data_IF_638877805243
#
_entry.id   IF_638877805243
#
_cell.length_a   1.000
_cell.length_b   1.000
_cell.length_c   1.000
_cell.angle_alpha   90.00
_cell.angle_beta   90.00
_cell.angle_gamma   90.00
#
_symmetry.space_group_name_H-M   'P 1'
#
loop_
_entity.id
_entity.type
_entity.pdbx_description
1 polymer ?
#
# COMPACT_ATOMS: atom_id res chain seq x y z
N UNK A 1 -0.74 23.50 10.69
CA UNK A 1 0.48 22.96 9.58
C UNK A 1 0.22 21.51 10.09
N UNK A 2 0.33 21.00 8.93
CA UNK A 2 0.66 19.65 8.60
C UNK A 2 2.15 19.13 8.89
N UNK A 3 2.35 17.94 9.54
CA UNK A 3 3.40 17.40 9.65
C UNK A 3 3.86 16.34 8.85
N UNK A 4 4.68 16.84 7.60
CA UNK A 4 5.30 16.17 6.53
C UNK A 4 6.43 14.88 7.37
N UNK A 5 5.57 13.58 7.37
CA UNK A 5 6.64 12.64 7.87
C UNK A 5 7.72 12.38 6.79
N UNK A 6 8.79 11.86 7.21
CA UNK A 6 9.73 11.49 6.53
C UNK A 6 9.89 9.99 6.44
N UNK A 7 9.72 9.52 5.40
CA UNK A 7 9.03 7.65 5.24
C UNK A 7 10.49 7.35 4.49
N UNK A 8 10.42 6.22 4.87
CA UNK A 8 11.59 5.24 4.07
C UNK A 8 10.97 3.86 4.37
N UNK A 9 10.87 2.97 3.19
CA UNK A 9 10.26 1.52 2.95
C UNK A 9 11.34 0.75 2.23
N UNK A 10 11.81 -0.82 2.68
CA UNK A 10 12.21 -1.95 2.00
C UNK A 10 11.64 -3.11 2.16
N UNK A 11 11.61 -3.55 1.04
CA UNK A 11 10.93 -4.98 0.78
C UNK A 11 11.89 -5.68 -0.26
N UNK A 12 11.66 -6.88 -0.35
CA UNK A 12 12.08 -8.00 -1.58
C UNK A 12 11.25 -8.99 -1.32
N UNK A 13 11.00 -9.61 -2.64
CA UNK A 13 10.44 -11.29 -2.73
C UNK A 13 11.25 -12.19 -1.63
N UNK A 14 10.35 -13.05 -1.56
CA UNK A 14 10.83 -14.30 -1.06
C UNK A 14 12.39 -15.07 -1.69
N UNK A 15 12.47 -15.48 -1.57
CA UNK A 15 13.88 -16.55 -1.77
C UNK A 15 13.65 -17.09 -2.86
N UNK A 16 13.74 -16.94 -3.99
CA UNK A 16 13.68 -18.10 -5.22
C UNK A 16 12.22 -17.37 -5.90
N UNK A 17 11.64 -16.44 -5.48
CA UNK A 17 10.80 -15.95 -6.36
C UNK A 17 11.47 -14.48 -6.71
N UNK A 18 10.55 -13.84 -7.91
CA UNK A 18 11.39 -12.59 -9.13
C UNK A 18 10.41 -11.72 -8.52
N UNK A 19 9.24 -11.89 -8.10
CA UNK A 19 8.11 -10.76 -7.41
C UNK A 19 7.58 -11.23 -6.16
N UNK A 20 7.75 -9.77 -5.76
CA UNK A 20 7.38 -9.26 -4.75
C UNK A 20 5.56 -9.73 -4.17
N UNK A 21 5.32 -10.30 -2.99
CA UNK A 21 3.70 -10.46 -2.69
C UNK A 21 2.99 -9.35 -1.88
N UNK A 22 4.27 -8.16 -1.39
CA UNK A 22 4.27 -7.76 -0.43
C UNK A 22 4.28 -5.64 -1.18
N UNK A 23 3.27 -5.07 -0.61
CA UNK A 23 3.63 -4.25 -0.83
C UNK A 23 3.57 -2.64 0.01
N UNK A 24 3.64 -1.49 -0.26
CA UNK A 24 3.66 -0.37 0.69
C UNK A 24 3.05 1.04 -0.08
N UNK A 25 2.38 1.86 0.23
CA UNK A 25 1.61 3.01 -0.28
C UNK A 25 1.96 3.79 0.82
N UNK A 26 2.39 5.20 0.56
CA UNK A 26 1.97 6.62 1.10
C UNK A 26 1.37 7.47 0.59
N UNK A 27 0.24 7.76 1.01
CA UNK A 27 -0.20 8.78 0.78
C UNK A 27 -0.72 10.27 1.72
N UNK A 28 -0.75 11.40 1.67
CA UNK A 28 -0.75 12.15 2.35
C UNK A 28 -1.91 13.58 1.69
N UNK A 29 -2.71 13.40 2.27
CA UNK A 29 -3.85 14.40 1.85
C UNK A 29 -4.23 15.43 3.50
N UNK A 30 -3.78 16.69 3.44
CA UNK A 30 -3.74 17.88 4.02
C UNK A 30 -3.60 17.33 5.03
N UNK A 31 -3.52 17.29 6.64
CA UNK A 31 -3.36 17.09 8.03
C UNK A 31 -3.06 15.76 8.04
N UNK A 32 -3.14 14.33 6.96
CA UNK A 32 -3.19 13.58 7.46
C UNK A 32 -2.02 12.71 6.52
N UNK A 33 -1.72 11.93 7.00
CA UNK A 33 -0.84 10.83 6.58
C UNK A 33 -1.59 9.11 6.06
N UNK A 34 -1.49 8.85 5.37
CA UNK A 34 -1.66 7.27 4.81
C UNK A 34 -0.75 6.66 5.03
N UNK A 35 -0.38 5.25 5.44
CA UNK A 35 0.63 4.51 5.42
C UNK A 35 -0.02 3.02 5.40
N UNK A 36 0.23 2.58 4.24
CA UNK A 36 -0.25 0.94 3.92
C UNK A 36 1.14 0.19 3.37
N UNK A 37 1.19 -1.21 4.52
CA UNK A 37 1.27 -2.16 4.10
C UNK A 37 0.61 -3.05 3.34
N UNK A 38 0.70 -3.83 3.32
CA UNK A 38 -0.16 -4.85 2.33
C UNK A 38 0.80 -6.33 2.09
N UNK A 39 -0.06 -7.39 2.56
CA UNK A 39 0.78 -8.60 2.83
C UNK A 39 -0.46 -9.90 1.63
N UNK A 40 -0.26 -9.70 0.35
CA UNK A 40 -0.95 -10.63 -0.62
C UNK A 40 -0.49 -12.64 -0.09
N UNK A 41 -1.46 -13.09 0.24
CA UNK A 41 -1.85 -14.41 0.55
C UNK A 41 -0.73 -15.36 0.05
N UNK A 42 0.33 -15.98 0.20
CA UNK A 42 1.26 -16.97 -0.68
C UNK A 42 2.50 -16.11 -1.07
N UNK A 43 3.23 -16.51 -1.78
CA UNK A 43 3.99 -15.92 -2.75
C UNK A 43 4.39 -15.34 -4.22
N UNK A 44 5.01 -15.41 -4.90
CA UNK A 44 5.42 -14.74 -6.75
C UNK A 44 4.14 -14.51 -7.01
N UNK A 45 3.94 -14.55 -8.64
CA UNK A 45 3.60 -13.85 -9.48
C UNK A 45 2.38 -13.66 -9.01
N UNK A 46 0.91 -15.00 -8.59
CA UNK A 46 -0.05 -14.75 -8.37
C UNK A 46 -0.19 -13.82 -6.81
N UNK A 47 0.61 -13.86 -5.89
CA UNK A 47 0.57 -12.79 -4.58
C UNK A 47 1.03 -11.07 -5.19
N UNK A 48 1.76 -11.09 -6.27
CA UNK A 48 2.26 -10.09 -6.63
C UNK A 48 0.96 -9.14 -7.33
N UNK A 49 0.20 -9.98 -8.17
CA UNK A 49 -0.81 -9.57 -8.96
C UNK A 49 -2.06 -9.19 -7.82
N UNK A 50 -2.38 -9.72 -6.93
CA UNK A 50 -3.85 -9.83 -5.60
C UNK A 50 -3.03 -8.62 -4.84
N UNK A 51 -1.82 -8.31 -5.04
CA UNK A 51 -1.39 -6.98 -4.32
C UNK A 51 -1.73 -5.48 -5.11
N UNK A 52 -1.38 -6.01 -6.42
CA UNK A 52 -1.91 -5.07 -7.72
C UNK A 52 -3.10 -4.66 -7.25
N UNK A 53 -3.97 -5.91 -7.83
CA UNK A 53 -5.68 -5.43 -7.76
C UNK A 53 -5.69 -4.63 -5.84
N UNK A 54 -5.35 -4.66 -4.60
CA UNK A 54 -5.22 -4.55 -3.50
C UNK A 54 -5.00 -2.99 -3.56
N UNK A 55 -3.94 -2.77 -4.04
CA UNK A 55 -3.07 -1.70 -4.23
C UNK A 55 -3.83 -0.60 -4.61
N UNK A 56 -4.45 -0.83 -5.84
CA UNK A 56 -5.98 0.16 -6.76
C UNK A 56 -6.80 0.71 -5.74
N UNK A 57 -7.25 -0.56 -4.61
CA UNK A 57 -8.00 0.32 -3.96
C UNK A 57 -7.58 1.35 -2.82
N UNK A 58 -6.79 1.21 -2.66
CA UNK A 58 -5.65 2.26 -2.06
C UNK A 58 -5.33 3.42 -2.40
N UNK A 59 -5.04 3.40 -3.90
CA UNK A 59 -5.20 4.70 -4.79
C UNK A 59 -6.51 5.48 -4.66
N UNK A 60 -7.60 4.91 -4.85
CA UNK A 60 -8.88 6.15 -4.87
C UNK A 60 -9.10 6.69 -3.42
N UNK A 61 -9.41 8.10 -3.47
CA UNK A 61 -9.96 8.48 -2.26
C UNK A 61 -10.83 7.77 -1.50
N UNK A 62 -10.59 7.62 -0.11
CA UNK A 62 -12.28 7.11 0.58
C UNK A 62 -13.09 7.72 0.33
N UNK A 63 -14.07 6.78 0.54
CA UNK A 63 -15.44 7.58 -0.05
C UNK A 63 -15.54 8.49 1.04
N UNK A 64 -15.74 9.93 0.86
CA UNK A 64 -16.42 10.55 1.59
C UNK A 64 -17.63 10.38 2.24
N UNK A 65 -17.60 9.81 4.10
CA UNK A 65 -18.75 9.83 4.41
C UNK A 65 -19.24 11.25 4.85
N UNK A 66 -20.47 11.12 4.02
CA UNK A 66 -21.15 12.49 4.36
C UNK A 66 -21.65 12.47 5.45
N UNK A 67 -21.21 13.29 6.72
CA UNK A 67 -21.85 13.76 7.97
C UNK A 67 -23.17 13.99 7.51
N UNK A 68 -24.14 13.27 7.61
CA UNK A 68 -25.67 13.80 7.80
C UNK A 68 -25.86 13.85 9.45
#
# INVERSE_FOLDING_TARGET
>A
MAVRLAVAHRSRPKVGALENGDGFMVRQECARTLVAVVDALGHGPVAAQMLAEEMLGLVLPAPTKSSV
#
